data_IF_531595605983
#
_entry.id   IF_531595605983
#
_cell.length_a   1.000
_cell.length_b   1.000
_cell.length_c   1.000
_cell.angle_alpha   90.00
_cell.angle_beta   90.00
_cell.angle_gamma   90.00
#
_symmetry.space_group_name_H-M   'P 1'
#
loop_
_entity.id
_entity.type
_entity.pdbx_description
1 polymer ?
#
# COMPACT_ATOMS: atom_id res chain seq x y z
N UNK A 1 106.78 -36.34 -0.69
CA UNK A 1 105.16 -36.98 -0.53
C UNK A 1 104.58 -36.14 0.46
N UNK A 2 103.38 -35.33 -0.22
CA UNK A 2 102.61 -34.85 0.75
C UNK A 2 101.41 -34.51 -0.58
N UNK A 3 100.64 -35.69 -0.09
CA UNK A 3 99.13 -35.30 -0.54
C UNK A 3 97.92 -34.61 -0.69
N UNK A 4 97.58 -33.71 -1.33
CA UNK A 4 96.87 -32.82 -1.23
C UNK A 4 95.53 -32.94 -2.05
N UNK A 5 94.78 -32.62 -0.77
CA UNK A 5 93.22 -33.36 -0.48
C UNK A 5 92.38 -31.64 -1.48
N UNK A 6 92.00 -31.98 -2.44
CA UNK A 6 90.63 -31.34 -3.45
C UNK A 6 89.58 -31.13 -2.21
N UNK A 7 88.99 -29.64 -2.68
CA UNK A 7 88.05 -28.97 -1.96
C UNK A 7 86.98 -29.02 -3.10
N UNK A 8 86.17 -29.74 -3.21
CA UNK A 8 84.94 -29.65 -3.83
C UNK A 8 83.89 -28.42 -3.50
N UNK A 9 84.26 -27.42 -4.28
CA UNK A 9 82.54 -25.94 -4.08
C UNK A 9 81.44 -26.72 -4.38
N UNK A 10 80.51 -26.63 -3.16
CA UNK A 10 78.74 -26.72 -3.75
C UNK A 10 78.13 -25.40 -4.12
N UNK A 11 77.65 -25.94 -5.00
CA UNK A 11 76.86 -24.82 -5.81
C UNK A 11 75.95 -25.04 -5.15
N UNK A 12 75.08 -24.11 -4.36
CA UNK A 12 73.84 -23.77 -3.53
C UNK A 12 73.00 -23.07 -5.04
N UNK A 13 71.69 -24.05 -6.11
CA UNK A 13 71.08 -23.02 -6.63
C UNK A 13 69.88 -22.54 -5.52
N UNK A 14 69.66 -21.28 -5.66
CA UNK A 14 68.60 -20.56 -5.41
C UNK A 14 67.58 -20.63 -6.53
N UNK A 15 66.24 -21.13 -6.03
CA UNK A 15 65.02 -21.41 -6.71
C UNK A 15 64.50 -20.18 -6.49
N UNK A 16 64.07 -19.33 -7.76
CA UNK A 16 63.26 -18.17 -7.44
C UNK A 16 61.93 -18.69 -6.95
N UNK A 17 61.23 -17.91 -5.79
CA UNK A 17 60.18 -17.74 -4.66
C UNK A 17 58.93 -17.32 -5.88
N UNK A 18 58.39 -17.79 -6.84
CA UNK A 18 57.32 -17.37 -7.44
C UNK A 18 56.05 -16.77 -6.44
N UNK A 19 56.43 -15.48 -7.00
CA UNK A 19 54.54 -14.96 -6.00
C UNK A 19 53.33 -15.14 -6.99
N UNK A 20 52.54 -16.12 -6.37
CA UNK A 20 51.43 -16.36 -6.84
C UNK A 20 50.22 -15.06 -6.09
N UNK A 21 50.29 -14.39 -7.22
CA UNK A 21 49.34 -12.80 -6.95
C UNK A 21 47.98 -13.56 -7.09
N UNK A 22 47.23 -14.29 -6.24
CA UNK A 22 45.76 -14.41 -6.43
C UNK A 22 44.67 -13.11 -6.21
N UNK A 23 44.35 -12.87 -7.60
CA UNK A 23 43.29 -12.28 -7.43
C UNK A 23 41.81 -11.98 -7.47
N UNK A 24 41.66 -11.94 -6.28
CA UNK A 24 40.43 -12.10 -5.77
C UNK A 24 39.12 -11.18 -6.84
N UNK A 25 38.74 -11.61 -7.56
CA UNK A 25 38.04 -11.03 -8.59
C UNK A 25 36.49 -11.04 -7.25
N UNK A 26 36.37 -9.91 -7.12
CA UNK A 26 34.95 -9.43 -6.23
C UNK A 26 33.76 -9.41 -7.65
N UNK A 27 32.99 -10.61 -7.37
CA UNK A 27 32.28 -10.35 -8.25
C UNK A 27 31.17 -9.53 -7.38
N UNK A 28 30.61 -8.05 -7.70
CA UNK A 28 30.07 -7.44 -7.68
C UNK A 28 28.34 -7.91 -8.41
N UNK A 29 27.89 -8.44 -7.16
CA UNK A 29 26.82 -9.27 -7.80
C UNK A 29 25.78 -7.13 -8.63
N UNK A 30 25.55 -7.12 -9.36
CA UNK A 30 25.01 -6.01 -9.81
C UNK A 30 23.12 -6.12 -9.22
N UNK A 31 23.02 -5.88 -8.32
CA UNK A 31 21.73 -5.57 -7.76
C UNK A 31 21.04 -4.76 -9.18
N UNK A 32 19.91 -5.13 -9.80
CA UNK A 32 18.86 -4.61 -10.27
C UNK A 32 18.47 -3.03 -9.77
N UNK A 33 18.75 -1.96 -10.73
CA UNK A 33 18.52 -1.22 -9.85
C UNK A 33 16.99 -0.57 -9.08
N UNK A 34 16.20 -0.44 -8.04
CA UNK A 34 15.26 -0.29 -7.15
C UNK A 34 14.65 0.31 -8.55
N UNK A 35 13.16 0.09 -8.86
CA UNK A 35 11.84 1.23 -9.50
C UNK A 35 12.36 2.41 -8.98
N UNK A 36 12.37 3.39 -9.74
CA UNK A 36 12.04 5.29 -9.55
C UNK A 36 10.85 4.88 -8.60
N UNK A 37 11.01 5.52 -7.30
CA UNK A 37 9.85 5.65 -6.08
C UNK A 37 8.80 6.09 -7.10
N UNK A 38 7.94 5.03 -6.75
CA UNK A 38 6.40 5.23 -7.79
C UNK A 38 5.77 5.19 -8.91
N UNK A 39 6.74 4.25 -9.90
CA UNK A 39 6.23 3.50 -10.93
C UNK A 39 4.92 3.08 -10.79
N UNK A 40 3.80 3.06 -11.37
CA UNK A 40 2.33 2.67 -11.13
C UNK A 40 2.41 1.43 -11.51
N UNK A 41 2.73 0.48 -10.57
CA UNK A 41 2.12 -0.71 -9.89
C UNK A 41 0.97 -0.49 -10.91
N UNK A 42 0.71 -1.61 -12.16
CA UNK A 42 -0.22 -2.06 -12.43
C UNK A 42 -0.77 -3.03 -11.59
N UNK A 43 -1.62 -3.04 -11.26
CA UNK A 43 -2.46 -4.57 -10.26
C UNK A 43 -2.54 -5.27 -11.26
N UNK A 44 -1.89 -6.75 -10.87
CA UNK A 44 -2.38 -8.15 -11.34
C UNK A 44 -3.68 -8.28 -11.37
N UNK A 45 -4.06 -9.20 -12.52
CA UNK A 45 -5.43 -9.17 -12.36
C UNK A 45 -5.65 -10.61 -10.82
N UNK A 46 -6.63 -10.50 -10.27
CA UNK A 46 -7.03 -11.12 -9.50
C UNK A 46 -6.68 -12.62 -8.92
N UNK A 47 -6.89 -13.02 -9.88
CA UNK A 47 -6.55 -14.58 -10.33
C UNK A 47 -4.46 -14.68 -10.48
N UNK A 48 -4.60 -14.06 -10.85
CA UNK A 48 -2.84 -14.18 -10.74
C UNK A 48 -2.13 -13.91 -9.37
N UNK A 49 -1.92 -13.86 -8.28
CA UNK A 49 -1.64 -13.65 -7.47
C UNK A 49 -2.83 -14.16 -6.21
N UNK A 50 -1.77 -15.34 -4.87
CA UNK A 50 -2.63 -15.21 -4.02
C UNK A 50 -2.42 -13.83 -2.88
N UNK A 51 -3.03 -13.17 -2.68
CA UNK A 51 -2.82 -11.87 -2.10
C UNK A 51 -2.56 -12.38 -0.83
N UNK A 52 -1.77 -11.75 -0.07
CA UNK A 52 -1.35 -11.82 1.18
C UNK A 52 -1.27 -10.13 1.77
N UNK A 53 -2.25 -9.58 2.84
CA UNK A 53 -1.96 -7.99 3.28
C UNK A 53 -2.15 -7.92 4.03
N UNK A 54 -1.97 -6.59 4.39
CA UNK A 54 -1.78 -5.70 6.37
C UNK A 54 -2.64 -4.35 5.65
N UNK A 55 -3.53 -4.35 6.97
CA UNK A 55 -3.78 -3.05 6.90
C UNK A 55 -3.09 -2.90 8.19
N UNK A 56 -2.26 -1.44 8.13
CA UNK A 56 -2.07 -1.65 9.59
C UNK A 56 -2.18 0.11 9.69
N UNK A 57 -2.44 1.00 10.45
CA UNK A 57 -2.69 2.74 10.25
C UNK A 57 -1.88 2.72 12.20
N UNK A 58 -1.48 2.17 12.78
CA UNK A 58 -0.78 2.39 14.33
C UNK A 58 -0.18 1.38 14.66
N UNK A 59 0.43 1.88 15.67
CA UNK A 59 1.69 1.02 16.03
C UNK A 59 3.78 0.69 15.45
N UNK A 60 4.49 0.07 15.79
CA UNK A 60 5.35 -0.33 15.07
C UNK A 60 5.16 -1.11 13.88
N UNK A 61 5.61 -0.87 12.55
CA UNK A 61 5.52 -1.40 11.74
C UNK A 61 6.26 -2.54 11.52
N UNK A 62 6.01 -3.77 11.77
CA UNK A 62 6.74 -5.18 11.44
C UNK A 62 6.96 -5.61 9.60
N UNK A 63 8.28 -5.27 9.25
CA UNK A 63 8.37 -5.47 7.98
C UNK A 63 8.62 -7.16 7.59
N UNK A 64 8.25 -7.66 8.68
CA UNK A 64 8.53 -9.24 8.39
C UNK A 64 7.30 -10.29 8.33
N UNK A 65 6.24 -9.22 8.86
CA UNK A 65 4.45 -9.24 8.13
C UNK A 65 4.70 -10.28 6.98
N UNK A 66 4.48 -11.55 6.55
CA UNK A 66 4.12 -12.23 5.26
C UNK A 66 3.41 -11.31 4.71
N UNK A 67 3.39 -10.35 3.79
CA UNK A 67 2.52 -9.77 3.22
C UNK A 67 3.08 -9.01 2.15
N UNK A 68 2.38 -9.32 0.77
CA UNK A 68 2.49 -8.66 -0.29
C UNK A 68 1.99 -7.25 -1.04
N UNK A 69 1.37 -7.14 -0.01
CA UNK A 69 0.15 -5.55 -0.25
C UNK A 69 0.34 -4.96 1.53
N UNK A 70 0.65 -3.91 1.41
CA UNK A 70 0.82 -3.07 2.81
C UNK A 70 -0.12 -2.03 2.51
N UNK A 71 -1.14 -1.89 3.24
CA UNK A 71 -2.27 -0.22 3.23
C UNK A 71 -1.36 0.38 4.46
N UNK A 72 -1.34 1.56 4.70
CA UNK A 72 -0.31 2.48 5.47
C UNK A 72 -0.63 3.62 5.67
N UNK A 73 -0.72 4.45 6.88
CA UNK A 73 -0.57 5.65 7.15
C UNK A 73 0.65 6.56 6.66
N UNK A 74 0.56 7.34 5.51
CA UNK A 74 1.63 7.83 4.72
C UNK A 74 2.06 8.92 5.84
N UNK A 75 1.51 9.72 6.57
CA UNK A 75 1.68 10.51 7.93
C UNK A 75 2.55 9.82 8.44
N UNK A 76 2.75 8.51 9.39
CA UNK A 76 3.60 7.87 10.39
C UNK A 76 4.62 7.31 9.57
N UNK A 77 4.25 6.51 8.42
CA UNK A 77 5.39 5.57 7.86
C UNK A 77 6.41 6.60 6.75
N UNK A 78 7.04 6.18 7.88
CA UNK A 78 8.98 6.74 6.41
C UNK A 78 9.26 6.63 5.54
N UNK A 79 10.16 6.85 4.47
CA UNK A 79 10.42 6.57 3.54
C UNK A 79 11.78 5.67 3.57
N UNK A 80 12.33 5.39 4.42
CA UNK A 80 12.92 4.20 4.82
C UNK A 80 12.05 3.07 5.06
N UNK A 81 11.09 2.98 5.82
CA UNK A 81 9.72 1.70 5.76
C UNK A 81 9.35 1.42 4.67
N UNK A 82 9.06 2.44 3.54
CA UNK A 82 8.74 1.94 2.06
C UNK A 82 9.69 1.28 1.78
N UNK A 83 10.79 1.74 1.64
CA UNK A 83 12.18 1.12 0.85
C UNK A 83 12.19 -0.03 1.40
N UNK A 84 12.37 -0.98 2.61
CA UNK A 84 12.43 -1.94 3.21
C UNK A 84 11.24 -2.54 2.55
N UNK A 85 10.30 -2.43 2.73
CA UNK A 85 8.96 -3.72 1.87
C UNK A 85 8.85 -3.72 0.58
N UNK A 86 9.84 -2.55 -0.37
CA UNK A 86 9.60 -2.24 -2.00
C UNK A 86 10.71 -3.31 -2.19
N UNK A 87 11.52 -3.51 -1.36
CA UNK A 87 13.00 -4.31 -1.22
C UNK A 87 12.51 -5.81 -1.65
N UNK A 88 11.59 -5.98 -0.69
CA UNK A 88 10.63 -7.59 -0.83
C UNK A 88 9.97 -7.56 -1.31
N UNK A 89 9.32 -7.46 -2.73
CA UNK A 89 8.75 -7.17 -4.01
C UNK A 89 7.08 -6.37 -3.54
N UNK A 90 7.26 -5.90 -1.95
CA UNK A 90 5.74 -5.47 -1.18
C UNK A 90 4.80 -4.48 -2.58
N UNK A 91 4.07 -4.32 -2.72
CA UNK A 91 2.94 -3.31 -2.92
C UNK A 91 2.73 -2.17 -1.69
N UNK A 92 2.85 -0.34 -1.93
CA UNK A 92 2.57 -0.20 -1.10
C UNK A 92 1.12 1.23 -1.40
N UNK A 93 0.11 0.75 -0.88
CA UNK A 93 -1.17 1.36 -0.31
C UNK A 93 -0.88 2.63 0.18
N UNK A 94 -1.19 3.93 0.61
CA UNK A 94 -1.33 5.04 1.12
C UNK A 94 -2.73 5.25 1.28
N UNK A 95 -2.94 5.38 2.63
CA UNK A 95 -4.61 5.49 3.33
C UNK A 95 -4.67 7.28 3.25
N UNK A 96 -5.60 7.85 2.39
CA UNK A 96 -5.78 9.01 2.42
C UNK A 96 -7.50 9.33 2.71
N UNK A 97 -7.68 9.67 3.42
CA UNK A 97 -8.96 10.51 3.55
C UNK A 97 -9.66 11.59 2.87
N UNK A 98 -10.32 11.60 2.04
CA UNK A 98 -10.47 12.28 0.44
C UNK A 98 -11.77 13.41 1.07
N UNK A 99 -13.10 12.61 1.64
CA UNK A 99 -14.23 13.23 2.06
C UNK A 99 -13.93 13.63 3.29
N UNK A 100 -13.07 13.83 4.03
CA UNK A 100 -13.29 14.36 5.99
C UNK A 100 -11.77 14.98 5.76
N UNK A 101 -11.71 15.57 7.15
CA UNK A 101 -10.65 16.50 7.33
C UNK A 101 -10.45 15.84 9.05
N UNK A 102 -9.00 15.47 10.00
CA UNK A 102 -9.22 15.36 11.33
C UNK A 102 -8.38 16.86 11.71
N UNK A 103 -8.72 16.97 13.13
CA UNK A 103 -8.18 18.24 13.16
C UNK A 103 -6.88 18.10 13.26
N UNK A 104 -6.04 16.92 13.55
CA UNK A 104 -4.65 16.72 13.64
C UNK A 104 -3.74 16.60 12.37
N UNK A 105 -4.64 16.58 11.79
CA UNK A 105 -4.27 16.34 10.17
C UNK A 105 -3.35 17.86 9.92
N UNK A 106 -1.90 17.29 9.30
CA UNK A 106 -0.88 18.50 8.90
C UNK A 106 -0.72 19.71 7.96
N UNK A 107 -2.18 19.53 7.36
CA UNK A 107 -2.98 20.35 6.44
C UNK A 107 -4.62 20.89 6.41
N UNK A 108 -4.66 20.16 7.62
CA UNK A 108 -6.13 20.66 8.42
C UNK A 108 -6.28 22.20 8.26
N UNK A 109 -5.30 22.86 8.15
CA UNK A 109 -5.61 24.70 8.29
C UNK A 109 -6.37 25.10 6.82
N UNK A 110 -5.70 24.25 5.93
CA UNK A 110 -5.80 24.44 4.34
C UNK A 110 -7.56 24.46 3.79
N UNK A 111 -8.29 23.70 4.49
CA UNK A 111 -9.93 23.83 4.25
C UNK A 111 -10.29 24.61 4.99
N UNK A 112 -10.88 25.68 4.47
CA UNK A 112 -11.50 26.82 4.66
C UNK A 112 -12.75 26.47 5.51
N UNK A 113 -13.30 27.23 6.56
CA UNK A 113 -14.51 26.91 7.14
C UNK A 113 -15.89 26.87 6.63
N UNK A 114 -15.85 27.02 5.40
CA UNK A 114 -17.41 27.21 4.26
C UNK A 114 -17.04 25.42 3.40
N UNK A 115 -16.20 24.99 3.68
CA UNK A 115 -16.07 23.51 3.34
C UNK A 115 -15.73 22.70 4.27
N UNK A 116 -16.06 22.87 5.78
CA UNK A 116 -16.34 21.98 6.53
C UNK A 116 -17.68 22.00 7.23
N UNK A 117 -18.13 20.83 6.89
CA UNK A 117 -19.22 20.02 7.14
C UNK A 117 -19.72 19.54 8.99
N UNK A 118 -20.43 18.82 8.92
CA UNK A 118 -20.75 18.20 10.27
C UNK A 118 -19.37 17.35 10.55
N UNK A 119 -18.64 17.17 12.14
CA UNK A 119 -17.97 16.39 12.77
C UNK A 119 -18.68 14.51 12.81
N UNK A 120 -18.07 13.68 12.01
CA UNK A 120 -18.80 12.78 12.22
C UNK A 120 -18.19 11.71 14.11
N UNK A 121 -19.39 11.16 14.34
CA UNK A 121 -19.29 10.74 15.43
C UNK A 121 -18.14 9.56 15.78
N UNK A 122 -17.26 9.87 16.83
CA UNK A 122 -16.45 8.60 17.17
C UNK A 122 -15.10 8.57 16.25
N UNK A 123 -15.13 9.66 15.48
CA UNK A 123 -13.71 9.75 14.84
C UNK A 123 -13.12 10.82 14.54
N UNK A 124 -13.26 11.81 15.27
CA UNK A 124 -12.93 13.44 14.58
C UNK A 124 -12.93 14.13 14.01
N UNK A 125 -13.47 13.31 13.13
CA UNK A 125 -13.70 13.54 11.66
C UNK A 125 -14.56 14.99 10.74
N UNK A 126 -13.97 15.87 10.54
CA UNK A 126 -15.02 16.53 10.00
C UNK A 126 -15.35 16.57 8.32
N UNK A 127 -16.65 15.92 8.06
CA UNK A 127 -16.90 16.22 6.74
C UNK A 127 -16.67 17.28 5.57
N UNK A 128 -15.93 17.15 4.48
CA UNK A 128 -16.04 18.37 3.88
C UNK A 128 -17.10 18.42 2.16
N UNK A 129 -17.08 19.41 1.76
CA UNK A 129 -18.29 19.44 0.90
C UNK A 129 -17.48 19.36 -0.39
N UNK A 130 -17.68 18.21 -0.84
CA UNK A 130 -17.19 17.38 -1.76
C UNK A 130 -17.78 18.08 -3.27
N UNK A 131 -18.28 19.16 -3.54
CA UNK A 131 -19.07 19.80 -4.58
C UNK A 131 -18.01 20.86 -5.14
N UNK A 132 -16.88 21.01 -3.75
CA UNK A 132 -15.66 22.37 -3.92
C UNK A 132 -14.72 21.78 -4.26
N UNK A 133 -14.95 21.06 -5.69
CA UNK A 133 -13.47 20.82 -5.96
C UNK A 133 -12.17 21.32 -6.37
N UNK A 134 -12.36 22.67 -6.45
CA UNK A 134 -11.58 23.93 -6.60
C UNK A 134 -10.90 24.32 -5.38
N UNK A 135 -11.56 23.93 -4.03
CA UNK A 135 -10.92 23.98 -3.02
C UNK A 135 -10.35 22.85 -2.42
N UNK A 136 -10.74 21.63 -2.80
CA UNK A 136 -9.94 20.20 -2.22
C UNK A 136 -9.05 19.86 -3.27
N UNK A 137 -8.88 19.70 -4.33
CA UNK A 137 -8.23 19.41 -5.33
C UNK A 137 -6.74 19.71 -5.02
N UNK A 138 -6.34 20.88 -4.70
CA UNK A 138 -4.87 21.62 -4.30
C UNK A 138 -4.26 20.71 -3.27
N UNK A 139 -5.19 20.29 -2.40
CA UNK A 139 -4.56 19.54 -0.76
C UNK A 139 -5.01 18.12 -0.85
N UNK A 140 -5.62 17.57 -1.53
CA UNK A 140 -5.61 16.06 -2.12
C UNK A 140 -4.47 15.49 -2.79
N UNK A 141 -4.13 16.75 -4.08
CA UNK A 141 -2.66 16.35 -5.06
C UNK A 141 -1.68 16.94 -3.98
N UNK A 142 -1.16 17.37 -2.93
CA UNK A 142 -0.20 17.37 -2.10
C UNK A 142 0.06 16.62 -1.10
N UNK A 143 -1.21 15.61 -0.57
CA UNK A 143 -1.62 14.41 -0.14
C UNK A 143 -0.97 13.10 -0.75
N UNK A 144 -1.35 13.38 -2.19
CA UNK A 144 -0.91 12.15 -3.18
C UNK A 144 0.44 12.16 -3.41
N UNK A 145 1.33 13.43 -3.50
CA UNK A 145 2.60 13.79 -3.98
C UNK A 145 3.18 13.31 -2.50
N UNK A 146 2.71 13.31 -1.59
CA UNK A 146 3.63 13.09 0.05
C UNK A 146 3.59 11.55 -0.49
N UNK A 147 2.79 10.81 -0.48
CA UNK A 147 2.42 9.47 -0.99
C UNK A 147 3.37 9.17 -1.95
N UNK A 148 3.61 9.63 -2.81
CA UNK A 148 4.61 9.00 -4.29
C UNK A 148 6.00 9.63 -3.69
N UNK A 149 6.14 10.42 -2.94
CA UNK A 149 7.48 10.86 -2.67
C UNK A 149 8.02 9.52 -1.53
N UNK A 150 7.67 9.07 -0.86
CA UNK A 150 7.93 8.34 0.23
C UNK A 150 7.63 6.77 -0.44
N UNK A 151 6.94 6.51 -1.58
CA UNK A 151 7.50 5.20 -2.61
C UNK A 151 6.18 4.69 -2.36
N UNK A 152 5.13 5.07 -2.48
CA UNK A 152 3.77 4.37 -2.18
C UNK A 152 3.36 4.48 -4.02
N UNK A 153 2.78 3.50 -4.60
CA UNK A 153 2.34 2.80 -5.55
C UNK A 153 0.88 3.03 -5.98
N UNK A 154 0.19 3.33 -4.69
CA UNK A 154 -1.42 3.47 -4.34
C UNK A 154 -1.85 3.85 -3.63
N UNK A 155 -3.32 4.44 -3.62
CA UNK A 155 -3.75 5.33 -2.50
C UNK A 155 -5.06 4.75 -2.47
N UNK A 156 -5.61 4.60 -1.17
CA UNK A 156 -7.30 3.96 -0.99
C UNK A 156 -7.39 5.08 -0.65
N UNK A 157 -8.88 5.72 -1.36
CA UNK A 157 -9.88 6.69 -0.49
C UNK A 157 -10.97 6.16 0.12
N UNK A 158 -10.42 7.06 1.51
CA UNK A 158 -11.45 6.97 2.34
C UNK A 158 -12.38 7.94 2.51
N UNK A 159 -13.18 7.81 3.35
CA UNK A 159 -14.19 8.56 3.29
C UNK A 159 -14.93 9.36 2.08
N UNK A 160 -15.33 8.20 0.64
CA UNK A 160 -15.82 8.37 -0.30
C UNK A 160 -17.09 8.64 0.08
N UNK A 161 -17.75 8.69 0.61
CA UNK A 161 -19.55 8.30 0.49
C UNK A 161 -19.91 9.23 1.97
N UNK A 162 -19.55 10.54 1.44
CA UNK A 162 -20.22 11.71 2.52
C UNK A 162 -21.48 12.04 2.20
N UNK A 163 -22.23 11.21 0.54
CA UNK A 163 -23.56 11.69 0.92
C UNK A 163 -24.52 10.85 1.53
N UNK A 164 -24.00 9.76 2.02
CA UNK A 164 -24.59 8.97 2.77
C UNK A 164 -24.70 8.85 4.05
N UNK A 165 -23.69 9.93 4.52
CA UNK A 165 -23.56 10.24 6.23
C UNK A 165 -24.40 11.45 6.24
N UNK A 166 -23.78 12.37 7.89
CA UNK A 166 -24.32 13.28 7.61
C UNK A 166 -23.33 14.39 8.20
N UNK A 167 -22.98 14.29 6.91
CA UNK A 167 -22.21 15.24 6.44
C UNK A 167 -22.29 17.06 6.57
N UNK A 168 -23.53 17.62 7.04
CA UNK A 168 -23.88 18.84 6.74
C UNK A 168 -23.47 19.62 5.69
N UNK A 169 -23.82 18.80 4.31
CA UNK A 169 -24.18 19.60 3.32
C UNK A 169 -25.46 18.64 2.73
N UNK A 170 -26.40 19.30 1.83
CA UNK A 170 -26.96 18.31 0.92
C UNK A 170 -26.07 17.89 -0.55
N UNK A 171 -25.54 16.61 -0.13
CA UNK A 171 -25.05 16.00 -1.23
C UNK A 171 -25.89 14.86 -1.49
N UNK A 172 -26.00 14.47 -2.96
CA UNK A 172 -26.73 13.34 -3.06
C UNK A 172 -25.41 12.20 -4.07
N UNK A 173 -25.85 10.96 -4.30
CA UNK A 173 -25.01 10.16 -5.23
C UNK A 173 -24.67 10.98 -6.28
N UNK A 174 -24.91 11.53 -7.51
CA UNK A 174 -24.19 12.08 -8.19
C UNK A 174 -23.16 13.03 -7.80
N UNK A 175 -23.23 13.79 -6.88
CA UNK A 175 -21.95 14.92 -6.86
C UNK A 175 -21.39 14.09 -6.15
N UNK A 176 -21.49 12.85 -5.15
CA UNK A 176 -20.05 12.15 -4.82
C UNK A 176 -19.70 10.87 -5.40
N UNK A 177 -20.02 10.36 -6.63
CA UNK A 177 -19.80 9.96 -7.72
C UNK A 177 -18.79 10.41 -8.93
N UNK A 178 -19.09 12.07 -8.81
CA UNK A 178 -18.33 13.01 -9.83
C UNK A 178 -17.07 13.06 -8.93
N UNK A 179 -17.15 13.56 -8.01
CA UNK A 179 -15.97 13.77 -6.93
C UNK A 179 -15.31 12.41 -6.70
N UNK A 180 -15.25 11.33 -6.46
CA UNK A 180 -14.83 10.38 -6.25
C UNK A 180 -13.80 9.84 -7.75
N UNK A 181 -14.79 10.01 -8.93
CA UNK A 181 -14.11 10.05 -9.77
C UNK A 181 -12.68 11.18 -10.33
N UNK A 182 -12.98 12.08 -9.99
CA UNK A 182 -11.93 13.20 -10.09
C UNK A 182 -10.72 12.70 -9.39
N UNK A 183 -11.61 12.45 -8.17
CA UNK A 183 -10.18 12.12 -6.93
C UNK A 183 -9.21 10.64 -7.86
N UNK A 184 -10.25 9.79 -8.09
CA UNK A 184 -9.62 8.89 -9.11
C UNK A 184 -8.31 9.18 -10.07
N UNK A 185 -9.27 10.04 -10.97
CA UNK A 185 -8.17 10.87 -11.80
C UNK A 185 -7.10 11.45 -12.01
N UNK A 186 -7.04 12.28 -10.54
CA UNK A 186 -6.08 12.98 -9.89
C UNK A 186 -4.83 11.85 -9.31
N UNK A 187 -5.27 10.89 -8.80
CA UNK A 187 -3.96 9.41 -8.31
C UNK A 187 -3.97 9.49 -9.61
N UNK A 188 -4.69 9.01 -10.44
CA UNK A 188 -3.59 8.60 -11.74
C UNK A 188 -2.47 9.75 -12.83
N UNK A 189 -3.21 10.61 -12.19
CA UNK A 189 -1.88 12.01 -13.08
C UNK A 189 -0.89 12.02 -12.18
N UNK A 190 -0.95 11.63 -10.73
CA UNK A 190 0.43 11.31 -9.99
C UNK A 190 0.94 9.91 -10.03
N UNK A 191 0.76 8.94 -11.00
CA UNK A 191 1.49 7.71 -10.88
C UNK A 191 0.77 7.02 -9.48
N UNK A 192 -0.30 7.11 -8.90
CA UNK A 192 -0.64 6.37 -8.01
C UNK A 192 -2.16 5.54 -8.74
N UNK A 193 -2.06 4.15 -8.10
CA UNK A 193 -3.22 3.39 -8.65
C UNK A 193 -4.86 3.55 -7.31
N UNK A 194 -5.76 4.21 -8.09
CA UNK A 194 -6.14 4.57 -6.85
C UNK A 194 -7.16 3.15 -6.68
N UNK A 195 -7.39 2.97 -5.09
CA UNK A 195 -8.56 2.27 -4.88
C UNK A 195 -9.33 2.70 -3.64
N UNK A 196 -10.45 2.03 -3.40
CA UNK A 196 -11.83 2.45 -2.84
C UNK A 196 -12.34 1.78 -1.61
N UNK A 197 -12.23 2.62 -0.31
CA UNK A 197 -12.74 1.85 0.92
C UNK A 197 -14.29 2.48 1.01
N UNK A 198 -14.71 1.37 1.42
CA UNK A 198 -16.11 1.83 1.00
C UNK A 198 -17.30 1.89 0.09
N UNK A 199 -18.07 2.96 0.40
CA UNK A 199 -18.78 3.58 -0.53
C UNK A 199 -19.60 2.27 -1.40
N UNK A 200 -19.64 1.35 -0.79
CA UNK A 200 -20.19 0.14 -1.70
C UNK A 200 -21.15 0.39 -2.73
N UNK A 201 -22.44 1.56 -3.17
CA UNK A 201 -23.53 1.44 -3.69
C UNK A 201 -22.81 2.39 -4.69
N UNK A 202 -22.03 3.17 -5.00
CA UNK A 202 -21.23 3.74 -5.95
C UNK A 202 -20.18 2.42 -6.53
N UNK A 203 -19.67 1.58 -6.12
CA UNK A 203 -18.52 0.52 -6.85
C UNK A 203 -19.06 0.17 -8.43
N UNK A 204 -20.55 -0.29 -9.07
CA UNK A 204 -20.80 -0.21 -9.97
C UNK A 204 -20.15 0.14 -11.06
N UNK A 205 -20.69 1.42 -10.36
CA UNK A 205 -20.16 2.87 -11.50
C UNK A 205 -18.71 3.52 -11.33
N UNK A 206 -17.73 3.32 -10.46
CA UNK A 206 -16.54 3.50 -9.81
C UNK A 206 -15.98 2.14 -10.63
N UNK A 207 -16.00 1.25 -10.89
CA UNK A 207 -15.52 0.28 -10.94
C UNK A 207 -14.26 0.19 -12.17
N UNK A 208 -14.92 1.19 -13.35
CA UNK A 208 -13.78 1.50 -14.43
C UNK A 208 -12.62 2.37 -14.16
N UNK A 209 -13.06 3.31 -12.87
CA UNK A 209 -12.16 4.36 -12.75
C UNK A 209 -11.17 4.26 -11.55
N UNK A 210 -11.32 2.67 -10.92
CA UNK A 210 -10.40 1.83 -9.81
C UNK A 210 -9.73 0.92 -9.95
N UNK A 211 -8.76 0.52 -9.57
CA UNK A 211 -7.84 -0.44 -9.62
C UNK A 211 -7.52 -1.36 -8.48
N UNK A 212 -8.53 -1.67 -7.53
CA UNK A 212 -8.91 -2.23 -5.99
C UNK A 212 -9.61 -2.04 -5.19
N UNK A 213 -10.55 -2.75 -4.14
CA UNK A 213 -11.04 -1.78 -3.57
C UNK A 213 -10.25 -2.97 -1.97
N UNK A 214 -10.84 -2.23 -1.03
CA UNK A 214 -11.00 -2.42 0.53
C UNK A 214 -11.99 -2.15 1.14
N UNK A 215 -12.94 -3.21 1.62
CA UNK A 215 -14.17 -3.22 2.29
C UNK A 215 -13.75 -3.89 3.73
N UNK A 216 -15.35 -3.29 4.66
CA UNK A 216 -15.16 -3.64 6.08
C UNK A 216 -16.27 -4.64 6.40
N UNK A 217 -16.35 -5.47 6.79
CA UNK A 217 -17.39 -6.07 7.22
C UNK A 217 -18.65 -6.94 5.91
N UNK A 218 -18.34 -7.06 5.02
CA UNK A 218 -19.29 -7.58 4.24
C UNK A 218 -19.93 -8.47 3.96
N UNK A 219 -19.46 -9.48 4.30
CA UNK A 219 -19.82 -10.82 5.08
C UNK A 219 -21.06 -10.81 6.53
N UNK A 220 -20.31 -10.23 6.92
CA UNK A 220 -21.48 -9.39 8.79
C UNK A 220 -22.80 -8.65 7.98
N UNK A 221 -22.29 -8.03 7.51
CA UNK A 221 -23.35 -7.02 6.99
C UNK A 221 -24.40 -7.44 5.38
N UNK A 222 -24.10 -9.16 5.24
CA UNK A 222 -24.18 -9.18 4.22
C UNK A 222 -24.90 -8.63 2.89
N UNK A 223 -22.98 -8.04 2.14
CA UNK A 223 -23.38 -6.73 0.96
C UNK A 223 -22.33 -7.27 0.33
N UNK A 224 -21.14 -8.23 0.67
CA UNK A 224 -20.42 -8.14 -0.55
C UNK A 224 -20.25 -8.41 -1.89
N UNK A 225 -21.37 -8.61 -2.56
CA UNK A 225 -21.98 -9.25 -3.90
C UNK A 225 -21.60 -7.66 -4.26
N UNK A 226 -21.95 -6.59 -3.93
CA UNK A 226 -21.83 -5.04 -4.32
C UNK A 226 -20.95 -5.15 -4.45
N UNK A 227 -19.03 -5.66 -4.48
CA UNK A 227 -17.79 -5.59 -4.99
C UNK A 227 -17.71 -6.80 -6.27
N UNK A 228 -18.53 -7.32 -6.67
CA UNK A 228 -18.67 -8.47 -7.80
C UNK A 228 -18.38 -7.33 -9.30
N UNK A 229 -18.70 -6.49 -9.48
CA UNK A 229 -18.19 -5.62 -10.59
C UNK A 229 -16.94 -5.33 -10.50
N UNK A 230 -16.28 -5.66 -9.15
CA UNK A 230 -14.34 -5.38 -9.72
C UNK A 230 -13.87 -6.36 -9.58
N UNK A 231 -14.60 -7.61 -9.05
CA UNK A 231 -13.59 -8.66 -9.38
C UNK A 231 -14.05 -9.33 -10.66
N UNK A 232 -15.49 -8.99 -11.19
CA UNK A 232 -16.00 -9.49 -12.70
C UNK A 232 -14.97 -8.21 -13.56
N UNK A 233 -14.48 -7.28 -13.08
CA UNK A 233 -13.09 -6.88 -14.05
C UNK A 233 -11.89 -7.10 -14.01
N UNK A 234 -11.78 -8.42 -12.58
CA UNK A 234 -10.35 -8.71 -12.97
C UNK A 234 -9.44 -7.95 -11.91
N UNK A 235 -10.32 -7.22 -10.68
CA UNK A 235 -9.45 -6.12 -9.86
C UNK A 235 -9.93 -6.85 -8.63
N UNK A 236 -8.60 -7.05 -7.76
CA UNK A 236 -8.38 -7.36 -6.39
C UNK A 236 -9.52 -6.81 -5.24
N UNK A 237 -9.86 -7.08 -4.49
CA UNK A 237 -10.73 -6.81 -3.43
C UNK A 237 -10.27 -7.36 -1.83
N UNK A 238 -9.72 -6.73 -1.34
CA UNK A 238 -9.15 -6.70 -0.35
C UNK A 238 -10.54 -6.78 1.02
N UNK A 239 -10.71 -7.65 1.99
CA UNK A 239 -11.82 -7.60 2.69
C UNK A 239 -11.53 -7.48 4.37
N UNK A 240 -12.17 -7.24 5.31
CA UNK A 240 -11.51 -7.54 6.71
C UNK A 240 -12.76 -7.73 7.61
N UNK A 241 -12.43 -8.64 8.15
CA UNK A 241 -13.65 -8.45 9.71
C UNK A 241 -13.22 -8.07 10.64
N UNK A 242 -13.86 -7.74 11.50
CA UNK A 242 -13.34 -7.36 13.17
C UNK A 242 -13.79 -8.22 14.04
N UNK A 243 -15.16 -9.45 13.60
CA UNK A 243 -15.23 -9.98 15.27
C UNK A 243 -15.88 -11.38 13.90
N UNK A 244 -16.12 -12.45 14.88
CA UNK A 244 -16.24 -13.76 14.55
C UNK A 244 -14.97 -14.74 14.02
N UNK A 245 -15.45 -15.63 14.07
CA UNK A 245 -14.24 -16.43 13.34
C UNK A 245 -13.70 -17.10 12.27
N UNK A 246 -12.46 -16.83 11.64
CA UNK A 246 -12.04 -17.14 10.43
C UNK A 246 -12.52 -18.24 9.70
N UNK A 247 -12.96 -19.67 10.26
CA UNK A 247 -13.59 -20.28 9.84
C UNK A 247 -15.35 -20.26 9.22
N UNK A 248 -15.74 -18.78 9.48
CA UNK A 248 -16.95 -18.65 9.47
C UNK A 248 -16.97 -17.24 8.11
N UNK A 249 -16.31 -16.51 8.75
CA UNK A 249 -16.52 -15.24 7.11
C UNK A 249 -15.48 -15.75 5.79
N UNK A 250 -14.62 -16.60 6.12
CA UNK A 250 -13.72 -16.49 5.15
C UNK A 250 -14.27 -17.82 3.74
N UNK A 251 -14.76 -18.72 4.46
CA UNK A 251 -15.63 -19.61 3.36
C UNK A 251 -16.55 -18.91 2.48
N UNK A 252 -17.14 -17.70 2.45
CA UNK A 252 -17.56 -16.77 1.83
C UNK A 252 -17.29 -16.26 1.65
N UNK A 253 -15.85 -15.25 1.90
CA UNK A 253 -15.21 -14.28 1.24
C UNK A 253 -14.30 -14.65 0.28
N UNK A 254 -13.58 -15.66 0.50
CA UNK A 254 -13.08 -16.25 -0.37
C UNK A 254 -13.88 -16.97 -1.73
N UNK A 255 -15.23 -17.21 -1.17
CA UNK A 255 -15.99 -17.82 -2.66
C UNK A 255 -16.48 -16.52 -3.21
N UNK A 256 -16.16 -15.10 -2.52
CA UNK A 256 -16.31 -14.26 -3.75
C UNK A 256 -15.19 -13.78 -4.68
N UNK A 257 -13.69 -14.66 -4.20
CA UNK A 257 -12.68 -14.15 -4.48
C UNK A 257 -11.77 -12.90 -3.60
N UNK A 258 -12.47 -12.65 -3.03
CA UNK A 258 -11.71 -11.54 -2.33
C UNK A 258 -10.04 -12.33 -0.81
N UNK A 259 -9.53 -11.61 -1.07
CA UNK A 259 -8.46 -11.24 -0.07
C UNK A 259 -8.61 -10.81 1.45
N UNK A 260 -8.91 -12.07 2.38
CA UNK A 260 -9.77 -11.89 3.67
C UNK A 260 -8.56 -11.71 4.51
N UNK A 261 -8.72 -10.98 5.65
CA UNK A 261 -8.28 -11.19 6.68
C UNK A 261 -9.29 -10.44 8.05
N UNK A 262 -8.87 -11.19 9.22
CA UNK A 262 -9.64 -10.42 10.64
C UNK A 262 -8.36 -9.44 11.00
N UNK A 263 -8.98 -8.61 11.57
CA UNK A 263 -8.23 -7.69 12.45
C UNK A 263 -8.62 -6.88 13.90
N UNK A 264 -7.89 -6.60 14.80
CA UNK A 264 -8.28 -5.39 15.54
C UNK A 264 -8.94 -4.07 14.71
N UNK A 265 -10.14 -3.40 15.16
CA UNK A 265 -10.32 -2.06 14.90
C UNK A 265 -9.32 -1.01 15.37
N UNK A 266 -8.53 -1.33 15.69
CA UNK A 266 -7.64 -0.29 15.99
C UNK A 266 -6.30 -0.25 14.87
N UNK A 267 -6.18 -1.32 14.01
CA UNK A 267 -5.64 -1.52 12.97
C UNK A 267 -4.48 -1.47 13.00
N UNK A 268 -3.53 -2.04 13.85
CA UNK A 268 -2.77 -2.38 14.42
C UNK A 268 -1.63 -3.40 13.92
N UNK A 269 -0.58 -3.82 14.52
CA UNK A 269 0.33 -4.83 13.37
C UNK A 269 -0.29 -6.24 13.72
N UNK A 270 -1.28 -6.26 13.84
CA UNK A 270 -2.00 -8.05 14.37
C UNK A 270 -3.27 -8.06 13.21
N UNK A 271 -2.80 -9.21 12.72
CA UNK A 271 -3.91 -10.18 11.71
C UNK A 271 -3.83 -11.36 11.94
N UNK A 272 -5.01 -12.09 11.42
CA UNK A 272 -5.34 -13.00 11.08
C UNK A 272 -5.67 -13.54 9.18
N UNK A 273 -5.22 -14.15 8.74
CA UNK A 273 -5.67 -14.52 7.30
C UNK A 273 -6.33 -15.30 7.06
N UNK A 274 -7.17 -15.38 6.18
CA UNK A 274 -7.80 -16.25 5.83
C UNK A 274 -6.77 -17.38 5.23
N UNK A 275 -7.46 -19.03 4.99
CA UNK A 275 -6.65 -19.59 4.48
C UNK A 275 -6.36 -19.23 2.88
N UNK A 276 -5.05 -19.18 2.40
CA UNK A 276 -5.19 -20.03 0.51
C UNK A 276 -6.08 -20.88 0.19
N UNK A 277 -7.30 -20.21 -0.52
CA UNK A 277 -8.02 -21.19 -1.50
C UNK A 277 -7.09 -21.95 -2.50
#
# INVERSE_FOLDING_TARGET
MRIGVGRTRRVRRVLPAGLVLTVLVATVACRPPLPPPGAPTSWPAASARHWQWQWQLRGELDPEVPANVFVLDPVATTAAQTAVLRARDSRLVCQVHVGSVHPDDPDSSRYPAEVRGATSTGTDRTWLDVRRWDVLRPVLADRFRLCRGKGFGAVLLADADGYAQRSGFPLDFDHQLRFNRQVAALARTLDLSPGLLGALPQVAALAPDLDFAVDEECVRLARCEKLLPLVDAGKPVFHVEYTGDTTDFCVTSVGYGFASIRKHRTLDAWRLPCPAS
#
